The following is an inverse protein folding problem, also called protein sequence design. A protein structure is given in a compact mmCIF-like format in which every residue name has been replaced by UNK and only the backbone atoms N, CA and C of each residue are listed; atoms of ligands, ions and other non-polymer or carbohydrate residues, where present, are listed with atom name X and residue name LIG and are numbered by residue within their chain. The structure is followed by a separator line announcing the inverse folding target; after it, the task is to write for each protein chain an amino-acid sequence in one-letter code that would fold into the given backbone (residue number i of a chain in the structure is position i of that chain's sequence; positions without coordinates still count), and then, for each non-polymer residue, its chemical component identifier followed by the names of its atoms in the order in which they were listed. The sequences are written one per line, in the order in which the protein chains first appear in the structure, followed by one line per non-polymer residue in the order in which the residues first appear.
data_IF_307845138523
#
_entry.id   IF_307845138523
#
_cell.length_a   1.000
_cell.length_b   1.000
_cell.length_c   1.000
_cell.angle_alpha   90.00
_cell.angle_beta   90.00
_cell.angle_gamma   90.00
#
_symmetry.space_group_name_H-M   'P 1'
#
loop_
_entity.id
_entity.type
_entity.pdbx_description
1 polymer ?
#
# COMPACT_ATOMS: atom_id res chain seq x y z
N UNK A 1 27.36 20.94 -25.66
CA UNK A 1 27.58 20.63 -23.93
C UNK A 1 25.69 21.05 -23.19
N UNK A 2 25.55 19.93 -23.17
CA UNK A 2 24.35 19.32 -21.73
C UNK A 2 25.23 20.11 -21.00
N UNK A 3 24.56 20.71 -20.07
CA UNK A 3 24.92 21.38 -18.60
C UNK A 3 24.79 20.28 -17.73
N UNK A 4 25.30 20.37 -16.73
CA UNK A 4 25.94 18.66 -15.67
C UNK A 4 24.25 19.12 -15.49
N UNK A 5 23.91 20.33 -15.10
CA UNK A 5 22.42 20.46 -14.19
C UNK A 5 21.35 20.26 -14.87
N UNK A 6 21.24 19.89 -16.55
CA UNK A 6 19.87 19.71 -17.83
C UNK A 6 20.12 17.87 -17.09
N UNK A 7 21.16 16.99 -17.19
CA UNK A 7 21.28 15.38 -16.80
C UNK A 7 21.01 15.14 -15.32
N UNK A 8 21.24 15.94 -14.30
CA UNK A 8 20.74 15.71 -13.28
C UNK A 8 19.33 15.51 -12.72
N UNK A 9 18.59 16.61 -13.67
CA UNK A 9 17.24 17.13 -13.20
C UNK A 9 16.58 15.93 -14.15
N UNK A 10 16.95 15.46 -15.22
CA UNK A 10 16.21 14.36 -16.12
C UNK A 10 16.30 12.90 -15.58
N UNK A 11 17.31 12.73 -14.70
CA UNK A 11 17.46 11.96 -13.64
C UNK A 11 16.84 11.46 -12.26
N UNK A 12 16.64 12.85 -12.06
CA UNK A 12 15.75 12.93 -11.02
C UNK A 12 14.76 12.86 -11.25
N UNK A 13 14.18 13.47 -12.46
CA UNK A 13 12.37 13.19 -12.99
C UNK A 13 12.23 12.03 -13.41
N UNK A 14 12.71 11.09 -13.78
CA UNK A 14 13.21 9.85 -14.08
C UNK A 14 12.84 8.73 -12.65
N UNK A 15 13.55 9.51 -11.78
CA UNK A 15 13.93 8.68 -10.51
C UNK A 15 12.66 8.71 -9.29
N UNK A 16 11.81 9.61 -10.11
CA UNK A 16 10.54 10.52 -9.32
C UNK A 16 9.51 9.39 -10.28
N UNK A 17 9.61 9.50 -11.35
CA UNK A 17 8.23 9.13 -11.97
C UNK A 17 8.24 7.48 -11.89
N UNK A 18 9.95 6.78 -12.24
CA UNK A 18 9.48 5.05 -12.05
C UNK A 18 9.00 4.69 -10.61
N UNK A 19 8.64 5.40 -9.87
CA UNK A 19 8.17 4.90 -8.59
C UNK A 19 9.07 4.29 -7.87
N UNK A 20 10.63 4.17 -8.17
CA UNK A 20 11.42 3.73 -6.73
C UNK A 20 11.70 4.65 -5.67
N UNK A 21 11.13 4.53 -4.28
CA UNK A 21 11.04 5.22 -3.85
C UNK A 21 12.83 4.66 -2.92
N UNK A 22 13.72 5.56 -2.71
CA UNK A 22 14.78 5.40 -2.31
C UNK A 22 14.69 6.18 -1.11
N UNK A 23 15.27 6.25 0.10
CA UNK A 23 16.10 7.15 0.99
C UNK A 23 16.41 7.82 0.34
N UNK A 24 16.09 9.34 0.08
CA UNK A 24 17.19 10.18 -0.65
C UNK A 24 18.73 10.12 -0.23
N UNK A 25 19.27 9.67 0.97
CA UNK A 25 20.25 9.55 1.03
C UNK A 25 20.87 8.10 0.50
N UNK A 26 20.37 7.20 -0.04
CA UNK A 26 20.49 5.90 -0.51
C UNK A 26 20.76 6.20 -2.17
N UNK A 27 19.62 7.07 -2.70
CA UNK A 27 19.81 8.02 -4.16
C UNK A 27 20.77 8.58 -4.25
N UNK A 28 21.05 9.48 -3.07
CA UNK A 28 22.68 10.01 -3.18
C UNK A 28 24.09 9.12 -3.65
N UNK A 29 23.89 8.26 -2.50
CA UNK A 29 24.67 7.27 -2.33
C UNK A 29 24.72 5.96 -3.95
N UNK A 30 23.65 5.96 -4.51
CA UNK A 30 23.44 5.33 -5.90
C UNK A 30 23.96 6.04 -7.30
N UNK A 31 23.88 7.45 -6.87
CA UNK A 31 24.13 8.47 -7.48
C UNK A 31 25.60 8.59 -7.57
N UNK A 32 26.30 8.78 -6.49
CA UNK A 32 27.12 8.66 -6.73
C UNK A 32 28.50 7.16 -6.93
N UNK A 33 27.79 6.39 -6.51
CA UNK A 33 28.67 5.05 -6.92
C UNK A 33 28.06 4.65 -8.52
N UNK A 34 27.21 5.32 -9.22
CA UNK A 34 26.91 5.50 -10.68
C UNK A 34 28.44 6.50 -11.34
N UNK A 35 28.13 7.06 -10.83
CA UNK A 35 29.29 8.63 -11.36
C UNK A 35 30.62 7.78 -11.34
N UNK A 36 31.17 7.44 -9.90
CA UNK A 36 32.41 6.06 -10.06
C UNK A 36 32.18 4.94 -10.98
N UNK A 37 31.19 4.15 -11.35
CA UNK A 37 31.36 3.56 -12.38
C UNK A 37 31.77 4.25 -14.23
N UNK A 38 31.39 5.14 -14.21
CA UNK A 38 31.38 5.85 -15.28
C UNK A 38 32.47 6.63 -15.69
N UNK A 39 33.12 7.17 -14.13
CA UNK A 39 34.63 7.07 -14.41
C UNK A 39 35.37 6.21 -14.40
N UNK A 40 35.05 5.05 -13.66
CA UNK A 40 36.32 3.70 -14.07
C UNK A 40 35.94 2.91 -15.33
N UNK A 41 34.69 3.27 -16.39
CA UNK A 41 34.88 3.49 -17.80
C UNK A 41 35.18 4.31 -18.96
N UNK A 42 35.71 5.71 -18.37
CA UNK A 42 35.41 6.35 -19.44
C UNK A 42 36.85 7.22 -19.01
N UNK A 43 37.40 7.50 -17.55
CA UNK A 43 38.39 8.47 -16.93
C UNK A 43 39.99 8.16 -18.06
N UNK A 44 40.23 7.10 -18.23
CA UNK A 44 41.07 6.72 -19.08
C UNK A 44 41.37 7.40 -20.60
N UNK A 45 40.03 8.06 -20.65
CA UNK A 45 39.78 8.25 -22.44
C UNK A 45 39.91 9.42 -22.32
N UNK A 46 39.01 10.25 -20.87
CA UNK A 46 38.87 11.64 -20.81
C UNK A 46 40.13 12.11 -20.77
N UNK A 47 41.51 11.52 -19.87
CA UNK A 47 42.49 11.67 -19.47
C UNK A 47 43.35 11.94 -20.96
N UNK A 48 43.37 10.97 -21.94
CA UNK A 48 43.75 11.18 -22.96
C UNK A 48 43.04 11.96 -24.16
N UNK A 49 42.22 12.66 -23.38
CA UNK A 49 41.78 13.96 -24.65
C UNK A 49 40.55 13.76 -25.51
N UNK A 50 40.19 12.03 -24.91
CA UNK A 50 39.58 11.30 -26.11
C UNK A 50 38.10 11.96 -25.90
N UNK A 51 37.05 11.69 -26.85
CA UNK A 51 35.78 11.81 -26.68
C UNK A 51 35.07 11.20 -26.25
N UNK A 52 34.07 11.05 -25.62
CA UNK A 52 33.40 9.97 -24.93
C UNK A 52 31.81 10.48 -25.43
N UNK A 53 31.05 9.23 -25.73
CA UNK A 53 29.89 9.27 -26.39
C UNK A 53 29.34 8.40 -25.07
N UNK A 54 27.86 8.39 -24.69
CA UNK A 54 27.26 7.51 -23.91
C UNK A 54 25.57 7.81 -24.71
N UNK A 55 24.90 6.60 -25.37
CA UNK A 55 23.95 6.30 -25.71
C UNK A 55 22.90 6.62 -24.65
N UNK A 56 21.49 6.98 -25.08
CA UNK A 56 20.58 6.63 -23.88
C UNK A 56 20.11 5.40 -23.27
N UNK A 57 20.20 4.58 -24.17
CA UNK A 57 20.19 3.23 -23.93
C UNK A 57 21.18 2.36 -22.96
N UNK A 58 22.83 3.13 -22.88
CA UNK A 58 23.96 2.97 -22.60
C UNK A 58 23.61 3.15 -21.19
N UNK A 59 23.43 4.49 -20.82
CA UNK A 59 22.42 5.43 -19.61
C UNK A 59 21.86 5.08 -18.73
N UNK A 60 20.92 4.06 -19.59
CA UNK A 60 19.86 4.00 -18.76
C UNK A 60 19.90 2.38 -18.06
N UNK A 61 20.64 1.42 -18.77
CA UNK A 61 21.42 0.20 -18.53
C UNK A 61 22.32 0.14 -17.41
N UNK A 62 23.06 0.95 -17.67
CA UNK A 62 24.50 0.81 -16.73
C UNK A 62 23.66 1.50 -15.07
N UNK A 63 22.74 2.50 -15.34
CA UNK A 63 21.77 3.30 -14.02
C UNK A 63 20.79 2.24 -13.31
N UNK A 64 20.11 1.50 -14.38
CA UNK A 64 19.16 0.75 -13.40
C UNK A 64 20.11 -0.59 -13.04
N UNK A 65 21.16 -0.90 -13.60
CA UNK A 65 21.82 -2.37 -12.77
C UNK A 65 22.70 -0.90 -11.54
N UNK A 66 23.18 0.01 -11.77
CA UNK A 66 23.34 0.35 -10.48
C UNK A 66 22.67 0.56 -9.06
N UNK A 67 21.35 1.14 -9.85
CA UNK A 67 20.18 1.80 -8.89
C UNK A 67 19.97 -0.12 -7.98
N UNK A 68 19.59 -1.40 -9.13
CA UNK A 68 19.45 -2.81 -8.02
C UNK A 68 19.90 -2.64 -6.99
N UNK A 69 20.82 -2.44 -7.20
CA UNK A 69 22.11 -3.23 -5.61
C UNK A 69 21.37 -1.99 -4.55
N UNK A 70 20.87 -0.83 -4.49
CA UNK A 70 20.44 -0.85 -3.36
C UNK A 70 19.12 -0.53 -3.33
N UNK A 71 18.61 -0.83 -4.03
CA UNK A 71 17.18 -1.98 -3.65
C UNK A 71 17.59 -2.55 -2.50
N UNK A 72 16.61 -2.19 -1.49
CA UNK A 72 16.97 -2.73 0.08
C UNK A 72 16.37 -3.58 0.03
N UNK A 73 16.58 -4.77 0.95
CA UNK A 73 16.16 -6.69 1.00
C UNK A 73 14.54 -5.58 0.79
N UNK A 74 13.55 -7.08 -0.33
CA UNK A 74 12.60 -6.77 0.27
C UNK A 74 11.55 -6.31 1.49
N UNK A 75 10.87 -5.52 1.26
CA UNK A 75 9.89 -5.16 3.02
C UNK A 75 9.33 -6.23 3.49
N UNK A 76 10.07 -7.31 4.59
CA UNK A 76 9.37 -8.32 5.03
C UNK A 76 7.86 -8.01 5.95
N UNK A 77 7.18 -8.00 6.13
CA UNK A 77 5.87 -8.05 6.04
C UNK A 77 5.26 -8.89 7.44
N UNK A 78 5.47 -8.40 8.74
CA UNK A 78 5.37 -8.77 10.03
C UNK A 78 4.45 -9.26 10.38
N UNK A 79 4.23 -10.27 10.98
CA UNK A 79 2.68 -10.93 11.45
C UNK A 79 3.16 -10.93 13.08
N UNK A 80 2.98 -9.67 13.72
CA UNK A 80 3.80 -10.29 15.22
C UNK A 80 3.11 -9.30 16.34
N UNK A 81 1.79 -8.95 16.24
CA UNK A 81 1.09 -8.78 17.69
C UNK A 81 1.07 -9.96 18.72
N UNK A 82 2.20 -8.97 19.38
CA UNK A 82 2.28 -10.20 20.29
C UNK A 82 1.07 -9.72 22.03
N UNK A 83 0.41 -8.55 21.72
CA UNK A 83 -0.60 -8.14 22.69
C UNK A 83 -1.46 -7.06 22.12
N UNK A 84 -2.87 -7.13 21.94
CA UNK A 84 -4.04 -6.22 22.24
C UNK A 84 -4.59 -6.17 23.09
N UNK A 85 -4.02 -4.83 23.43
CA UNK A 85 -4.68 -4.20 24.79
C UNK A 85 -6.31 -3.62 24.78
N UNK A 86 -6.89 -3.61 23.94
CA UNK A 86 -8.39 -3.09 23.96
C UNK A 86 -9.42 -4.79 24.20
N UNK A 87 -10.33 -4.56 24.15
CA UNK A 87 -11.41 -5.31 23.82
C UNK A 87 -12.07 -4.99 22.28
N UNK A 88 -11.17 -6.64 21.63
CA UNK A 88 -11.46 -7.27 20.35
C UNK A 88 -13.32 -6.83 19.71
N UNK A 89 -14.07 -6.77 20.97
CA UNK A 89 -15.53 -6.34 20.07
C UNK A 89 -16.11 -5.20 20.52
N UNK A 90 -15.07 -4.29 20.81
CA UNK A 90 -15.34 -2.84 20.91
C UNK A 90 -14.80 -2.20 19.33
N UNK A 91 -13.91 -3.03 18.95
CA UNK A 91 -13.34 -2.15 17.04
C UNK A 91 -14.50 -2.29 16.41
N UNK A 92 -14.82 -1.15 15.74
CA UNK A 92 -16.09 -0.83 14.80
C UNK A 92 -16.16 -1.73 13.95
N UNK A 93 -15.13 -2.14 13.37
CA UNK A 93 -15.13 -3.58 12.01
C UNK A 93 -15.88 -4.20 12.82
N UNK A 94 -15.10 -5.13 14.07
CA UNK A 94 -15.75 -6.27 14.38
C UNK A 94 -17.14 -6.20 14.63
N UNK A 95 -17.68 -5.32 14.99
CA UNK A 95 -18.94 -4.88 15.14
C UNK A 95 -19.79 -4.92 13.83
N UNK A 96 -19.50 -3.86 12.93
CA UNK A 96 -20.16 -4.55 11.49
C UNK A 96 -20.16 -6.16 10.60
N UNK A 97 -19.28 -7.01 11.20
CA UNK A 97 -18.63 -8.06 10.63
C UNK A 97 -19.84 -8.96 11.75
N UNK A 98 -20.32 -8.96 12.93
CA UNK A 98 -20.98 -9.41 13.87
C UNK A 98 -22.16 -9.16 13.18
N UNK A 99 -22.28 -7.96 12.70
CA UNK A 99 -24.04 -7.17 12.28
C UNK A 99 -24.45 -7.98 11.23
N UNK A 100 -23.36 -8.56 10.43
CA UNK A 100 -24.23 -9.34 8.70
C UNK A 100 -23.75 -10.64 9.11
N UNK A 101 -23.58 -11.33 10.48
CA UNK A 101 -23.27 -12.68 10.60
C UNK A 101 -22.07 -12.85 10.26
N UNK A 102 -21.02 -12.30 9.83
CA UNK A 102 -19.63 -13.38 9.27
C UNK A 102 -19.25 -14.04 10.80
N UNK A 103 -19.26 -13.98 11.39
CA UNK A 103 -19.03 -14.95 12.74
C UNK A 103 -20.20 -14.60 14.09
N UNK A 104 -19.65 -15.02 15.10
CA UNK A 104 -20.49 -15.25 16.19
C UNK A 104 -19.79 -14.89 17.05
N UNK A 105 -20.16 -14.20 18.57
CA UNK A 105 -18.97 -14.06 19.83
C UNK A 105 -18.33 -14.76 20.13
N UNK A 106 -18.72 -16.19 19.86
CA UNK A 106 -18.11 -17.64 20.20
C UNK A 106 -17.00 -17.97 19.49
N UNK A 107 -16.55 -17.04 17.78
CA UNK A 107 -15.55 -17.45 17.27
C UNK A 107 -14.06 -16.31 17.66
N UNK A 108 -13.62 -16.76 18.62
CA UNK A 108 -12.60 -16.15 19.42
C UNK A 108 -11.15 -16.05 18.31
N UNK A 109 -11.21 -16.92 17.90
CA UNK A 109 -9.97 -17.39 16.90
C UNK A 109 -9.94 -16.65 15.59
N UNK A 110 -11.87 -16.88 15.13
CA UNK A 110 -11.81 -15.63 13.92
C UNK A 110 -11.39 -14.32 14.63
N UNK A 111 -12.56 -13.90 15.12
CA UNK A 111 -12.05 -12.45 16.10
C UNK A 111 -10.52 -11.98 16.20
N UNK A 112 -9.62 -12.68 16.97
CA UNK A 112 -8.07 -12.68 17.09
C UNK A 112 -7.78 -12.49 16.15
N UNK A 113 -8.32 -13.22 15.01
CA UNK A 113 -7.32 -13.39 13.56
C UNK A 113 -7.90 -12.01 12.35
N UNK A 114 -8.45 -11.13 12.68
CA UNK A 114 -8.96 -10.50 11.90
C UNK A 114 -8.68 -9.13 12.60
N UNK A 115 -8.76 -8.99 14.43
CA UNK A 115 -7.81 -7.88 14.65
C UNK A 115 -6.08 -7.96 14.42
N UNK A 116 -5.48 -9.00 14.54
CA UNK A 116 -4.32 -9.51 13.91
C UNK A 116 -3.82 -8.44 12.46
N UNK A 117 -4.65 -9.12 11.55
CA UNK A 117 -4.63 -8.99 9.91
C UNK A 117 -4.82 -6.97 10.26
N UNK A 118 -5.95 -6.50 10.77
CA UNK A 118 -6.14 -4.74 10.97
C UNK A 118 -5.02 -4.00 11.57
N UNK A 119 -4.39 -4.68 12.55
CA UNK A 119 -3.18 -3.82 13.53
C UNK A 119 -1.86 -4.39 13.18
N UNK A 120 -1.53 -5.32 12.01
CA UNK A 120 -0.63 -6.01 11.75
C UNK A 120 -0.26 -4.88 10.60
N UNK A 121 -1.42 -5.13 9.79
CA UNK A 121 -1.14 -4.39 8.18
C UNK A 121 -0.68 -2.75 9.41
N UNK A 122 -1.92 -1.83 9.66
CA UNK A 122 -1.15 -0.49 10.47
C UNK A 122 0.39 -0.27 10.70
N UNK A 123 0.74 -1.84 11.42
CA UNK A 123 1.91 -1.28 12.25
C UNK A 123 2.95 -1.38 11.22
N UNK A 124 2.95 -2.43 10.18
CA UNK A 124 3.95 -2.67 8.69
C UNK A 124 3.69 -1.22 8.02
N UNK A 125 2.46 -0.48 7.76
CA UNK A 125 2.51 0.88 7.21
C UNK A 125 3.45 1.62 7.95
N UNK A 126 3.18 1.64 9.13
CA UNK A 126 4.05 2.93 10.27
C UNK A 126 5.27 2.43 9.86
N UNK A 127 5.74 1.00 10.07
CA UNK A 127 7.58 0.73 9.80
C UNK A 127 7.81 1.25 8.46
N UNK A 128 7.42 1.10 7.62
CA UNK A 128 7.03 1.23 5.89
C UNK A 128 7.76 2.67 5.62
N UNK A 129 6.76 3.64 6.38
CA UNK A 129 7.12 5.25 6.59
C UNK A 129 8.13 5.37 7.52
N UNK A 130 8.08 5.11 8.23
CA UNK A 130 9.26 4.82 9.44
C UNK A 130 10.59 4.83 9.58
N UNK A 131 11.26 3.85 8.04
CA UNK A 131 12.17 3.25 7.94
C UNK A 131 12.31 3.90 6.08
N UNK A 132 11.68 4.67 5.54
CA UNK A 132 11.66 5.31 4.81
C UNK A 132 11.48 3.96 3.43
N UNK A 133 10.61 3.10 3.39
CA UNK A 133 10.61 2.02 2.38
C UNK A 133 9.67 2.81 1.64
N UNK A 134 8.76 3.37 2.26
CA UNK A 134 7.41 4.00 1.06
C UNK A 134 7.09 5.69 1.55
N UNK A 135 7.01 6.35 1.21
CA UNK A 135 6.06 7.72 1.80
C UNK A 135 4.78 7.68 1.98
N UNK A 136 4.24 8.82 2.89
CA UNK A 136 3.15 8.21 3.44
C UNK A 136 1.90 8.33 2.61
N UNK A 137 2.00 9.16 1.43
CA UNK A 137 1.04 9.78 0.40
C UNK A 137 1.16 8.46 -0.47
N UNK A 138 2.07 7.16 -0.24
CA UNK A 138 1.94 5.73 -0.98
C UNK A 138 0.98 5.02 -0.33
N UNK A 139 1.23 5.34 0.82
CA UNK A 139 0.22 4.50 1.56
C UNK A 139 -1.54 5.00 1.69
N UNK A 140 -1.74 6.22 1.85
CA UNK A 140 -2.99 6.99 1.48
C UNK A 140 -3.62 6.56 0.12
N UNK A 141 -2.62 6.52 -0.84
CA UNK A 141 -2.80 6.21 -2.59
C UNK A 141 -3.19 4.86 -2.41
N UNK A 142 -2.89 3.54 -1.60
CA UNK A 142 -3.44 2.72 -1.65
C UNK A 142 -5.06 2.33 -1.11
N UNK A 143 -5.02 2.78 0.26
CA UNK A 143 -6.03 3.23 1.15
C UNK A 143 -7.33 3.95 0.31
N UNK A 144 -6.86 4.89 -0.78
CA UNK A 144 -7.67 5.28 -1.94
C UNK A 144 -8.07 4.23 -2.86
N UNK A 145 -7.19 3.68 -3.50
CA UNK A 145 -7.49 2.64 -4.08
C UNK A 145 -8.14 1.56 -3.47
N UNK A 146 -8.18 0.79 -2.35
CA UNK A 146 -8.99 -0.23 -1.59
C UNK A 146 -10.65 0.42 -1.77
N UNK A 147 -10.80 2.46 -0.93
CA UNK A 147 -11.80 2.12 -1.12
C UNK A 147 -12.85 2.49 -2.64
N UNK A 148 -12.16 2.96 -3.82
CA UNK A 148 -12.52 2.85 -5.09
C UNK A 148 -12.93 1.18 -5.65
N UNK A 149 -12.31 0.18 -5.03
CA UNK A 149 -11.98 -1.59 -5.31
C UNK A 149 -13.39 -1.81 -4.48
N UNK A 150 -13.96 -1.02 -3.09
CA UNK A 150 -14.64 -1.37 -2.29
C UNK A 150 -15.88 -0.43 -2.76
N UNK A 151 -15.96 0.29 -3.28
CA UNK A 151 -17.06 1.18 -3.32
C UNK A 151 -18.03 0.82 -5.42
N UNK A 152 -16.84 0.21 -5.70
CA UNK A 152 -17.12 -0.09 -7.22
C UNK A 152 -18.02 -1.43 -6.95
N UNK A 153 -17.86 -2.41 -6.22
CA UNK A 153 -18.26 -3.45 -5.79
C UNK A 153 -19.65 -3.46 -4.73
N UNK A 154 -19.84 -2.40 -3.96
CA UNK A 154 -20.53 -2.42 -3.25
C UNK A 154 -21.76 -1.64 -4.30
N UNK A 155 -22.09 -0.58 -4.51
CA UNK A 155 -22.49 -0.01 -5.45
C UNK A 155 -23.47 -1.49 -6.31
N UNK A 156 -22.89 -1.51 -6.86
CA UNK A 156 -23.16 -2.59 -8.18
C UNK A 156 -23.70 -3.88 -7.29
N UNK A 157 -23.33 -4.34 -5.95
CA UNK A 157 -24.63 -5.43 -5.35
C UNK A 157 -25.43 -4.85 -4.66
N UNK A 158 -25.53 -3.53 -4.21
CA UNK A 158 -26.83 -2.98 -3.58
C UNK A 158 -27.68 -2.54 -4.43
N UNK A 159 -26.94 -1.85 -5.68
CA UNK A 159 -28.13 -1.44 -6.77
C UNK A 159 -29.48 -2.51 -7.36
N UNK A 160 -28.90 -4.04 -7.16
CA UNK A 160 -29.97 -5.40 -6.98
C UNK A 160 -30.48 -4.94 -5.88
N UNK A 161 -30.56 -4.10 -4.95
CA UNK A 161 -31.65 -4.36 -3.46
C UNK A 161 -32.54 -2.95 -3.14
N UNK A 162 -32.00 -2.45 -4.64
CA UNK A 162 -32.66 -0.90 -4.33
C UNK A 162 -34.15 -1.14 -3.76
N UNK A 163 -35.18 -1.70 -3.77
CA UNK A 163 -36.52 -2.17 -3.43
C UNK A 163 -36.75 -2.99 -2.34
N UNK A 164 -35.57 -3.73 -2.12
CA UNK A 164 -35.80 -4.63 -0.35
C UNK A 164 -35.39 -4.16 0.60
N UNK A 165 -36.08 -4.43 1.45
CA UNK A 165 -36.27 -4.22 3.09
C UNK A 165 -36.22 -5.69 3.50
N UNK A 166 -35.91 -6.89 3.17
CA UNK A 166 -36.10 -8.27 3.62
C UNK A 166 -34.77 -8.17 4.42
N UNK A 167 -34.27 -8.21 5.53
CA UNK A 167 -32.83 -7.96 5.77
C UNK A 167 -32.43 -9.57 6.00
N UNK A 168 -32.89 -10.99 5.47
CA UNK A 168 -31.78 -11.56 5.22
C UNK A 168 -31.37 -11.35 4.13
N UNK A 169 -32.04 -11.31 3.12
CA UNK A 169 -31.22 -11.01 1.51
C UNK A 169 -30.09 -9.57 1.82
N UNK A 170 -30.68 -8.55 2.83
CA UNK A 170 -29.34 -7.64 2.84
C UNK A 170 -28.26 -7.96 3.73
N UNK A 171 -28.58 -9.11 3.93
CA UNK A 171 -27.54 -9.63 5.07
C UNK A 171 -26.76 -10.22 4.10
N UNK A 172 -27.39 -11.25 3.63
CA UNK A 172 -26.53 -12.01 2.12
C UNK A 172 -25.56 -11.91 1.63
N UNK A 173 -25.87 -10.76 0.64
CA UNK A 173 -25.77 -9.24 0.17
C UNK A 173 -23.73 -8.81 0.84
N UNK A 174 -24.92 -8.69 2.00
CA UNK A 174 -23.48 -7.61 2.86
C UNK A 174 -22.20 -8.80 2.72
N UNK A 175 -22.54 -9.90 3.06
CA UNK A 175 -21.69 -11.44 2.55
C UNK A 175 -21.09 -11.76 1.88
N UNK A 176 -21.89 -11.54 0.57
CA UNK A 176 -21.28 -11.36 -0.60
C UNK A 176 -20.11 -10.39 -1.12
N UNK A 177 -20.73 -9.10 -0.65
CA UNK A 177 -19.44 -8.30 -0.61
C UNK A 177 -18.38 -8.48 0.03
N UNK A 178 -18.45 -8.84 1.15
CA UNK A 178 -17.57 -9.49 2.00
C UNK A 178 -15.93 -10.16 1.64
N UNK A 179 -16.78 -11.30 1.13
CA UNK A 179 -16.15 -12.30 0.65
C UNK A 179 -15.60 -11.88 -0.61
N UNK A 180 -16.06 -11.19 -1.72
CA UNK A 180 -15.57 -10.69 -3.03
C UNK A 180 -14.46 -9.38 -2.32
N UNK A 181 -14.52 -8.80 -1.27
CA UNK A 181 -13.75 -7.90 -1.28
C UNK A 181 -12.33 -8.61 -0.64
N UNK A 182 -12.43 -9.41 0.08
CA UNK A 182 -11.24 -10.33 1.01
C UNK A 182 -10.47 -11.42 -0.24
N UNK A 183 -10.90 -11.44 -1.41
CA UNK A 183 -10.10 -11.74 -2.90
C UNK A 183 -9.70 -10.44 -3.27
N UNK A 184 -9.34 -9.56 -2.98
CA UNK A 184 -8.96 -8.13 -3.80
C UNK A 184 -7.66 -8.10 -3.33
N UNK A 185 -6.44 -8.34 -3.93
CA UNK A 185 -5.28 -8.25 -3.89
C UNK A 185 -5.20 -6.20 -3.80
N UNK A 186 -4.02 -5.63 -2.69
CA UNK A 186 -3.64 -4.31 -2.87
C UNK A 186 -1.74 -4.33 -3.42
N UNK A 187 -1.74 -3.12 -3.68
CA UNK A 187 -0.34 -3.30 -3.60
C UNK A 187 -0.06 -1.43 -3.20
N UNK A 188 1.07 -1.22 -2.40
CA UNK A 188 1.56 0.08 -1.99
C UNK A 188 2.67 0.39 -2.99
N UNK A 189 1.97 1.90 -3.32
CA UNK A 189 2.88 2.58 -3.99
C UNK A 189 3.04 1.66 -5.48
N UNK A 190 1.91 1.16 -6.19
CA UNK A 190 1.62 0.36 -7.42
C UNK A 190 2.59 -0.74 -8.11
N UNK A 191 3.10 -0.81 -6.73
CA UNK A 191 4.45 -2.17 -7.48
C UNK A 191 5.00 -3.04 -6.28
N UNK A 192 4.49 -2.80 -5.11
CA UNK A 192 4.40 -3.80 -3.24
C UNK A 192 3.77 -4.68 -3.20
N UNK A 193 3.62 -5.61 -3.95
CA UNK A 193 1.75 -6.39 -3.32
C UNK A 193 2.11 -6.62 -2.11
N UNK A 194 0.90 -6.75 -1.87
CA UNK A 194 0.29 -7.19 -0.30
C UNK A 194 0.16 -8.53 -0.44
N UNK A 195 0.36 -9.04 0.52
CA UNK A 195 -0.75 -10.73 -0.01
C UNK A 195 -2.27 -10.48 0.76
N UNK A 196 -2.80 -11.50 0.97
CA UNK A 196 -4.31 -11.28 1.67
C UNK A 196 -4.14 -11.10 2.53
N UNK A 197 -3.42 -11.56 3.71
CA UNK A 197 -3.79 -10.88 4.63
C UNK A 197 -3.36 -9.37 5.32
N UNK A 198 -2.79 -8.96 4.45
CA UNK A 198 -2.60 -8.06 5.06
C UNK A 198 -3.64 -6.18 4.28
N UNK A 199 -3.67 -7.52 2.80
CA UNK A 199 -4.82 -6.48 1.96
C UNK A 199 -6.15 -6.19 2.71
N UNK A 200 -6.35 -7.42 3.51
CA UNK A 200 -8.09 -7.29 4.49
C UNK A 200 -7.74 -6.58 5.31
N UNK A 201 -6.45 -6.57 6.29
CA UNK A 201 -6.05 -5.67 7.00
C UNK A 201 -6.60 -4.00 6.74
N UNK A 202 -6.06 -3.80 5.59
CA UNK A 202 -5.96 -2.41 5.03
C UNK A 202 -7.57 -2.02 5.14
N UNK A 203 -8.54 -2.65 4.52
CA UNK A 203 -10.11 -3.36 4.49
C UNK A 203 -10.78 -2.77 6.12
N UNK A 204 -10.25 -3.93 6.61
CA UNK A 204 -10.50 -3.88 8.17
C UNK A 204 -10.38 -2.53 8.93
N UNK A 205 -9.19 -1.96 8.43
CA UNK A 205 -8.79 -0.42 8.81
C UNK A 205 -10.17 0.26 8.47
N UNK A 206 -10.19 0.78 6.98
CA UNK A 206 -11.11 1.33 6.66
C UNK A 206 -12.13 1.20 6.93
N UNK A 207 -13.06 0.32 7.45
CA UNK A 207 -13.94 0.12 8.38
C UNK A 207 -13.92 -0.06 9.81
N UNK A 208 -12.92 0.37 10.31
CA UNK A 208 -12.67 0.95 11.53
C UNK A 208 -12.74 2.33 12.43
N UNK A 209 -12.84 2.32 13.59
CA UNK A 209 -12.78 4.13 14.22
C UNK A 209 -14.07 4.60 14.25
N UNK A 210 -13.71 5.72 14.53
CA UNK A 210 -15.33 6.82 14.81
C UNK A 210 -15.89 7.06 13.70
N UNK A 211 -15.20 7.16 12.72
CA UNK A 211 -15.66 7.62 11.03
C UNK A 211 -14.76 6.88 9.90
N UNK A 212 -15.85 5.46 10.15
CA UNK A 212 -15.43 4.58 9.26
C UNK A 212 -15.76 4.82 7.69
N UNK A 213 -14.55 5.00 6.61
CA UNK A 213 -14.43 5.76 5.31
C UNK A 213 -15.55 4.64 4.48
N UNK A 214 -15.76 2.87 5.26
CA UNK A 214 -16.05 1.98 4.26
C UNK A 214 -17.10 1.06 5.07
N UNK A 215 -17.87 0.52 4.89
CA UNK A 215 -18.75 -0.86 6.03
C UNK A 215 -19.51 -1.71 4.78
N UNK A 216 -19.90 -2.59 5.40
CA UNK A 216 -20.25 -3.85 4.88
C UNK A 216 -21.78 -3.73 4.99
N UNK A 217 -22.87 -3.41 5.57
CA UNK A 217 -23.77 -3.33 4.95
C UNK A 217 -24.69 -1.81 4.43
N UNK A 218 -25.87 -2.08 4.15
CA UNK A 218 -26.17 -1.00 3.13
C UNK A 218 -26.30 0.07 4.68
N UNK A 219 -26.64 0.08 5.77
CA UNK A 219 -26.58 1.20 6.58
C UNK A 219 -25.32 1.42 7.20
N UNK A 220 -24.60 1.23 6.97
CA UNK A 220 -22.73 0.59 7.59
C UNK A 220 -23.03 2.15 8.35
N UNK A 221 -23.07 3.59 7.84
CA UNK A 221 -22.74 4.69 8.13
C UNK A 221 -23.64 4.91 9.32
N UNK A 222 -24.32 4.18 10.10
CA UNK A 222 -24.95 4.10 11.29
C UNK A 222 -23.37 4.39 12.19
N UNK A 223 -22.44 3.89 12.15
CA UNK A 223 -21.37 3.27 12.80
C UNK A 223 -20.15 4.92 12.89
N UNK A 224 -20.78 5.41 11.51
CA UNK A 224 -19.73 7.09 12.17
C UNK A 224 -20.71 7.77 12.80
N UNK A 225 -19.96 8.27 14.08
CA UNK A 225 -20.38 8.74 15.32
C UNK A 225 -20.18 10.45 14.85
N UNK A 226 -21.40 10.61 14.63
CA UNK A 226 -22.04 12.36 14.59
C UNK A 226 -21.22 13.35 15.33
N UNK A 227 -19.83 14.38 15.01
CA UNK A 227 -19.53 14.94 15.70
C UNK A 227 -20.26 16.14 15.26
N UNK A 228 -21.03 16.05 15.90
CA UNK A 228 -21.79 17.29 16.50
C UNK A 228 -21.35 18.94 16.52
#
# INVERSE_FOLDING_TARGET
MVSDDGCKNDILYDLEHNKMIFPEKKLQEAYRDYLGSVWDECGAMILAGKPVSYTKEQFSTSFRNTLSKYRGPEYRFQRKINKFNNDPLKETFIQQLLDIGDFTISDRDIIARYISQCYDYLMNMQNMVSEHYVKREDIEQTEEDAFYKWREKFKRLYLELRTTTDNDKVNGIALQLLDEIRQIPLNIADSIPLDNYHSNGCFYHLSNGDSPRIGWHKNWEKYKKNNG
#
